data_IF_526059994263
#
_entry.id   IF_526059994263
#
_cell.length_a   1.000
_cell.length_b   1.000
_cell.length_c   1.000
_cell.angle_alpha   90.00
_cell.angle_beta   90.00
_cell.angle_gamma   90.00
#
_symmetry.space_group_name_H-M   'P 1'
#
loop_
_entity.id
_entity.type
_entity.pdbx_description
1 polymer ?
#
# COMPACT_ATOMS: atom_id res chain seq x y z
N UNK A 1 9.60 14.11 8.85
CA UNK A 1 8.52 13.55 7.44
C UNK A 1 8.51 12.97 6.12
N UNK A 2 9.45 13.93 5.58
CA UNK A 2 10.04 13.33 4.24
C UNK A 2 11.02 11.78 4.58
N UNK A 3 12.14 12.00 5.10
CA UNK A 3 12.99 10.95 5.53
C UNK A 3 11.46 9.49 6.11
N UNK A 4 10.57 9.34 7.20
CA UNK A 4 9.93 8.68 7.37
C UNK A 4 9.24 8.09 6.19
N UNK A 5 8.70 8.56 5.32
CA UNK A 5 7.90 7.92 4.05
C UNK A 5 8.40 7.32 3.47
N UNK A 6 9.80 7.92 2.95
CA UNK A 6 10.56 7.06 2.38
C UNK A 6 11.41 5.24 2.81
N UNK A 7 11.80 6.22 4.13
CA UNK A 7 12.16 4.65 4.97
C UNK A 7 10.66 3.80 5.55
N UNK A 8 9.57 3.97 5.35
CA UNK A 8 8.02 3.24 5.20
C UNK A 8 7.76 2.81 4.23
N UNK A 9 8.21 3.26 2.91
CA UNK A 9 7.98 2.71 1.83
C UNK A 9 9.16 1.68 1.39
N UNK A 10 9.94 2.30 1.63
CA UNK A 10 11.40 1.32 1.09
C UNK A 10 10.99 0.04 1.94
N UNK A 11 10.90 -0.01 3.39
CA UNK A 11 10.68 -0.76 4.44
C UNK A 11 9.31 -1.76 3.89
N UNK A 12 8.52 -1.59 3.58
CA UNK A 12 7.26 -2.14 3.15
C UNK A 12 7.50 -2.60 1.82
N UNK A 13 7.86 -1.80 0.89
CA UNK A 13 8.63 -2.55 -0.15
C UNK A 13 9.76 -3.80 -0.15
N UNK A 14 10.13 -3.67 1.02
CA UNK A 14 11.62 -5.04 0.92
C UNK A 14 10.56 -5.59 1.65
N UNK A 15 9.14 -5.84 2.25
CA UNK A 15 8.62 -7.04 3.09
C UNK A 15 7.97 -7.55 1.56
N UNK A 16 7.42 -6.81 1.33
CA UNK A 16 6.24 -7.58 -0.48
C UNK A 16 7.56 -7.94 -1.23
N UNK A 17 8.83 -7.43 -1.60
CA UNK A 17 9.62 -8.41 -2.34
C UNK A 17 10.07 -9.87 -1.83
N UNK A 18 10.15 -9.66 -0.71
CA UNK A 18 10.01 -10.91 0.11
C UNK A 18 8.84 -12.10 0.16
N UNK A 19 7.66 -11.21 0.05
CA UNK A 19 6.29 -12.25 -0.34
C UNK A 19 6.20 -12.78 -1.49
N UNK A 20 6.51 -11.70 -2.68
CA UNK A 20 6.38 -11.70 -4.20
C UNK A 20 7.57 -12.81 -4.52
N UNK A 21 8.93 -13.05 -3.89
CA UNK A 21 9.63 -14.04 -4.52
C UNK A 21 9.00 -15.16 -3.62
N UNK A 22 8.18 -15.43 -2.73
CA UNK A 22 7.27 -16.31 -1.97
C UNK A 22 5.57 -16.78 -2.89
N UNK A 23 5.33 -15.81 -3.78
CA UNK A 23 3.89 -15.59 -3.92
C UNK A 23 3.49 -14.80 -5.08
N UNK A 24 3.52 -14.74 -6.29
CA UNK A 24 2.99 -14.17 -7.19
C UNK A 24 2.35 -12.65 -7.53
N UNK A 25 3.18 -11.88 -7.80
CA UNK A 25 2.62 -10.61 -7.78
C UNK A 25 1.01 -10.58 -8.98
N UNK A 26 0.86 -9.12 -8.01
CA UNK A 26 -0.41 -8.74 -7.92
C UNK A 26 -0.70 -7.24 -8.60
N UNK A 27 -0.27 -7.39 -10.38
CA UNK A 27 -1.37 -6.73 -11.82
C UNK A 27 -2.43 -5.47 -11.25
N UNK A 28 -2.57 -4.43 -10.32
CA UNK A 28 -3.42 -3.75 -10.68
C UNK A 28 -3.11 -2.42 -10.82
N UNK A 29 -1.35 -1.96 -10.08
CA UNK A 29 -1.30 -0.52 -10.30
C UNK A 29 0.22 -0.72 -11.30
N UNK A 30 0.82 -1.79 -11.52
CA UNK A 30 1.55 -2.06 -12.32
C UNK A 30 1.31 -1.95 -13.97
N UNK A 31 -0.22 -1.76 -14.32
CA UNK A 31 -0.59 -1.65 -15.48
C UNK A 31 -0.67 -0.17 -15.71
N UNK A 32 -1.08 0.81 -15.34
CA UNK A 32 -0.91 2.36 -16.12
C UNK A 32 0.85 2.91 -16.14
N UNK A 33 1.54 2.01 -14.95
CA UNK A 33 3.26 2.56 -14.70
C UNK A 33 3.64 2.19 -16.09
N UNK A 34 3.75 0.29 -16.23
CA UNK A 34 4.08 -0.45 -17.17
C UNK A 34 3.73 0.23 -18.61
N UNK A 35 2.31 0.91 -18.57
CA UNK A 35 1.89 1.55 -20.04
C UNK A 35 2.57 2.38 -20.07
N UNK A 36 2.80 3.50 -19.22
CA UNK A 36 3.29 4.49 -19.94
C UNK A 36 5.02 4.99 -19.88
N UNK A 37 5.61 3.75 -18.96
CA UNK A 37 7.03 3.12 -19.63
C UNK A 37 7.21 2.36 -20.76
N UNK A 38 6.33 1.62 -21.02
CA UNK A 38 6.21 0.73 -22.67
C UNK A 38 5.64 2.06 -23.75
N UNK A 39 5.15 3.02 -23.45
CA UNK A 39 4.95 4.04 -24.57
C UNK A 39 6.33 4.64 -24.58
N UNK A 40 6.95 5.60 -23.62
CA UNK A 40 8.10 6.04 -23.33
C UNK A 40 9.80 5.10 -23.69
N UNK A 41 9.40 3.70 -23.81
CA UNK A 41 10.27 2.90 -24.19
C UNK A 41 10.04 2.82 -26.12
N UNK A 42 8.89 3.08 -26.55
CA UNK A 42 8.57 2.77 -27.98
C UNK A 42 9.06 4.38 -28.42
N UNK A 43 8.40 5.33 -27.17
CA UNK A 43 8.79 6.52 -27.94
C UNK A 43 10.38 6.83 -28.23
N UNK A 44 11.16 6.39 -27.20
CA UNK A 44 12.89 5.90 -27.33
C UNK A 44 13.32 5.15 -28.49
N UNK A 45 12.92 4.62 -28.87
CA UNK A 45 13.13 3.21 -29.09
C UNK A 45 12.84 3.33 -31.01
N UNK A 46 12.00 4.95 -31.06
CA UNK A 46 11.26 5.21 -32.19
C UNK A 46 12.30 5.88 -33.30
N UNK A 47 13.34 6.03 -33.22
CA UNK A 47 14.18 6.82 -34.07
C UNK A 47 15.52 5.36 -34.23
N UNK A 48 15.35 4.44 -33.61
CA UNK A 48 15.90 3.31 -33.66
C UNK A 48 15.02 2.31 -34.84
N UNK A 49 13.72 2.03 -35.21
CA UNK A 49 12.51 1.57 -35.61
C UNK A 49 13.01 2.54 -36.76
N UNK A 50 12.62 3.99 -37.25
CA UNK A 50 12.99 4.16 -38.01
C UNK A 50 14.32 4.82 -39.14
N UNK A 51 15.59 4.65 -38.46
CA UNK A 51 17.08 4.48 -39.15
C UNK A 51 17.49 3.40 -39.49
N UNK A 52 16.38 1.71 -39.03
CA UNK A 52 16.76 0.24 -39.35
C UNK A 52 17.76 -0.22 -38.33
N UNK A 53 18.02 0.24 -37.72
CA UNK A 53 19.30 0.22 -36.36
C UNK A 53 18.65 -0.82 -35.21
N UNK A 54 18.14 -1.59 -35.25
CA UNK A 54 17.93 -2.54 -34.46
C UNK A 54 18.60 -2.84 -32.98
N UNK A 55 18.64 -2.85 -31.90
CA UNK A 55 19.32 -2.94 -30.78
C UNK A 55 19.83 -4.60 -30.34
N UNK A 56 21.00 -4.16 -29.64
CA UNK A 56 21.74 -5.75 -29.68
C UNK A 56 20.95 -5.84 -27.77
N UNK A 57 20.97 -7.26 -27.82
CA UNK A 57 20.44 -7.41 -26.23
C UNK A 57 21.01 -7.21 -25.34
N UNK A 58 22.29 -6.77 -25.52
CA UNK A 58 22.36 -5.50 -24.02
C UNK A 58 22.38 -4.88 -23.81
N UNK A 59 21.29 -4.04 -24.98
CA UNK A 59 20.96 -2.44 -25.05
C UNK A 59 19.48 -3.09 -23.64
N UNK A 60 18.47 -3.99 -25.05
CA UNK A 60 17.55 -4.04 -24.23
C UNK A 60 17.41 -4.34 -23.07
N UNK A 61 18.41 -5.26 -22.77
CA UNK A 61 18.81 -5.65 -21.27
C UNK A 61 18.79 -4.33 -20.20
N UNK A 62 19.74 -3.22 -20.85
CA UNK A 62 20.03 -2.41 -20.04
C UNK A 62 18.64 -1.28 -20.03
N UNK A 63 17.51 -0.77 -21.45
CA UNK A 63 16.32 -0.21 -21.14
C UNK A 63 15.52 -0.97 -19.61
N UNK A 64 15.34 -2.80 -20.41
CA UNK A 64 14.44 -3.11 -18.93
C UNK A 64 15.27 -2.65 -18.15
N UNK A 65 16.38 -3.01 -17.31
CA UNK A 65 16.54 -2.41 -15.71
C UNK A 65 16.26 -1.03 -15.65
N UNK A 66 16.80 0.03 -16.95
CA UNK A 66 16.36 1.08 -16.62
C UNK A 66 14.63 1.47 -15.88
N UNK A 67 13.95 0.84 -16.69
CA UNK A 67 12.50 0.99 -16.54
C UNK A 67 12.38 0.38 -15.23
N UNK A 68 12.69 -1.07 -15.00
CA UNK A 68 12.31 -1.13 -13.60
C UNK A 68 12.65 -0.46 -12.26
N UNK A 69 14.14 0.48 -12.45
CA UNK A 69 14.50 1.05 -11.40
C UNK A 69 13.33 2.42 -12.07
N UNK A 70 13.16 3.04 -12.60
CA UNK A 70 11.86 4.29 -12.84
C UNK A 70 10.74 3.55 -12.19
N UNK A 71 10.10 2.54 -12.75
CA UNK A 71 8.62 1.98 -11.60
C UNK A 71 8.59 1.72 -10.54
N UNK A 72 9.82 1.59 -9.93
CA UNK A 72 9.91 1.32 -8.66
C UNK A 72 10.56 2.60 -7.62
N UNK A 73 11.13 4.17 -8.30
CA UNK A 73 11.04 5.07 -7.74
C UNK A 73 9.76 5.33 -7.93
N UNK A 74 8.53 5.59 -8.85
CA UNK A 74 7.42 6.48 -8.80
C UNK A 74 6.49 5.06 -7.73
N UNK A 75 6.30 4.11 -7.90
CA UNK A 75 5.97 2.97 -6.93
C UNK A 75 6.41 4.20 -5.51
N UNK A 76 7.51 3.84 -5.37
CA UNK A 76 7.60 4.49 -3.58
C UNK A 76 7.51 6.28 -3.44
N UNK A 77 7.29 6.94 -4.44
CA UNK A 77 6.78 8.20 -4.64
C UNK A 77 5.49 8.02 -4.75
N UNK A 78 4.82 7.61 -4.90
CA UNK A 78 3.33 7.57 -4.94
C UNK A 78 2.87 6.94 -3.72
N UNK A 79 3.31 5.68 -3.21
CA UNK A 79 3.39 5.56 -1.80
C UNK A 79 3.70 6.43 -0.35
N UNK A 80 4.81 7.57 -0.87
CA UNK A 80 5.03 8.49 0.59
C UNK A 80 4.15 9.46 -0.08
N UNK A 81 3.82 9.53 -1.28
CA UNK A 81 2.66 10.84 -1.36
C UNK A 81 1.61 10.44 -0.47
N UNK A 82 1.00 9.24 -0.62
CA UNK A 82 -0.20 8.56 0.39
C UNK A 82 0.08 9.01 1.33
N UNK A 83 0.77 8.36 2.59
CA UNK A 83 1.54 8.30 3.70
C UNK A 83 1.93 9.91 4.29
N UNK A 84 2.27 10.74 3.37
CA UNK A 84 1.99 12.48 3.48
C UNK A 84 0.85 12.93 3.58
N UNK A 85 -0.36 12.47 2.60
CA UNK A 85 -1.74 12.45 2.89
C UNK A 85 -2.86 11.75 3.67
N UNK A 86 -2.05 11.20 4.58
CA UNK A 86 -2.95 10.02 5.40
C UNK A 86 -3.62 10.92 6.10
N UNK A 87 -4.77 11.11 6.05
CA UNK A 87 -6.17 11.20 7.20
C UNK A 87 -5.55 10.62 9.04
N UNK A 88 -4.76 9.47 8.88
CA UNK A 88 -3.93 8.59 9.66
C UNK A 88 -2.92 8.10 9.51
N UNK A 89 -2.01 8.10 10.64
CA UNK A 89 -0.43 7.22 10.19
C UNK A 89 -0.13 6.92 11.56
N UNK A 90 0.53 5.52 11.67
CA UNK A 90 1.41 5.22 12.99
C UNK A 90 2.79 4.76 12.49
N UNK A 91 3.99 4.63 12.29
CA UNK A 91 5.20 4.30 12.32
C UNK A 91 6.02 4.65 13.50
N UNK A 92 6.35 2.81 13.77
CA UNK A 92 7.31 2.54 14.92
C UNK A 92 8.61 1.69 14.57
N UNK A 93 9.60 2.49 14.65
CA UNK A 93 10.72 1.50 14.50
C UNK A 93 11.64 1.42 15.98
N UNK A 94 11.59 0.25 16.43
CA UNK A 94 12.13 -0.02 17.44
C UNK A 94 13.28 -1.12 17.47
N UNK A 95 14.67 -1.54 18.26
CA UNK A 95 15.58 -2.41 18.05
C UNK A 95 14.90 -4.14 17.83
N UNK A 96 13.90 -4.12 18.06
CA UNK A 96 13.13 -5.31 18.42
C UNK A 96 12.08 -5.50 17.69
N UNK A 97 11.31 -4.47 16.89
CA UNK A 97 10.26 -4.37 15.99
C UNK A 97 10.17 -3.41 15.01
N UNK A 98 9.91 -3.78 13.76
CA UNK A 98 9.45 -2.53 12.99
C UNK A 98 8.05 -2.31 12.00
N UNK A 99 7.39 -1.33 12.09
CA UNK A 99 5.66 -1.58 11.75
C UNK A 99 4.97 -0.26 11.60
N UNK A 100 3.93 -0.24 11.10
CA UNK A 100 2.92 0.83 10.79
C UNK A 100 1.75 0.62 10.21
N UNK A 101 0.95 1.55 9.73
CA UNK A 101 0.02 1.46 8.77
C UNK A 101 -0.44 3.14 8.74
N UNK A 102 -0.93 3.01 7.14
CA UNK A 102 -2.12 4.59 7.54
C UNK A 102 -3.36 4.72 7.06
N UNK A 103 -4.34 5.32 7.20
CA UNK A 103 -5.47 5.36 6.22
C UNK A 103 -5.92 6.46 5.45
N UNK A 104 -5.82 6.16 4.06
CA UNK A 104 -5.83 7.03 2.98
C UNK A 104 -7.10 7.99 2.70
N UNK A 105 -6.99 9.22 2.94
CA UNK A 105 -8.10 10.11 2.87
C UNK A 105 -9.56 9.30 1.97
N UNK A 106 -10.54 9.65 2.20
CA UNK A 106 -11.42 8.67 1.65
C UNK A 106 -11.90 9.73 0.25
N UNK A 107 -11.96 8.57 -0.77
CA UNK A 107 -11.92 9.23 -2.19
C UNK A 107 -13.51 9.06 -2.82
N UNK A 108 -14.11 9.49 -3.58
CA UNK A 108 -15.53 9.57 -4.26
C UNK A 108 -16.25 8.31 -3.73
N UNK A 109 -15.19 7.30 -4.53
CA UNK A 109 -16.26 5.72 -4.41
C UNK A 109 -15.66 5.10 -3.05
N UNK A 110 -15.28 5.11 -2.12
CA UNK A 110 -14.62 4.61 -1.60
C UNK A 110 -14.19 5.65 0.52
N UNK A 111 -14.91 4.99 1.21
CA UNK A 111 -14.59 5.71 2.46
C UNK A 111 -13.58 5.77 3.08
N UNK A 112 -12.62 6.21 3.87
CA UNK A 112 -11.17 6.13 5.04
C UNK A 112 -10.32 4.65 4.50
N UNK A 113 -9.60 4.38 3.55
CA UNK A 113 -9.24 3.15 2.93
C UNK A 113 -7.99 2.95 4.14
N UNK A 114 -8.09 2.30 4.64
CA UNK A 114 -6.79 1.31 5.56
C UNK A 114 -6.01 0.72 4.75
N UNK A 115 -4.91 1.85 4.47
CA UNK A 115 -4.17 0.93 3.55
C UNK A 115 -2.28 0.27 4.51
N UNK A 116 -2.47 -1.21 4.07
CA UNK A 116 -1.31 -1.58 4.91
C UNK A 116 -0.99 -1.36 6.08
N UNK A 117 -0.91 -2.49 6.90
CA UNK A 117 -0.20 -2.80 8.03
C UNK A 117 0.56 -3.49 7.70
N UNK A 118 1.97 -2.84 8.47
CA UNK A 118 3.03 -3.86 8.45
C UNK A 118 3.85 -4.21 9.99
N UNK A 119 3.95 -5.30 10.13
CA UNK A 119 4.91 -5.44 11.01
C UNK A 119 5.68 -6.73 11.47
N UNK A 120 7.10 -6.52 11.52
CA UNK A 120 8.03 -7.48 11.60
C UNK A 120 9.02 -7.57 12.83
N UNK A 121 9.34 -8.27 13.51
CA UNK A 121 9.34 -9.92 13.21
C UNK A 121 7.69 -10.36 12.90
N UNK A 122 6.82 -11.35 12.21
CA UNK A 122 5.68 -12.00 12.23
C UNK A 122 5.49 -12.28 13.12
N UNK A 123 3.77 -12.55 13.44
CA UNK A 123 3.07 -13.95 14.50
C UNK A 123 3.73 -13.30 15.81
N UNK A 124 4.30 -11.56 16.12
CA UNK A 124 4.65 -11.59 17.55
C UNK A 124 3.33 -10.74 18.16
N UNK A 125 2.18 -10.27 17.25
CA UNK A 125 1.44 -9.42 18.28
C UNK A 125 1.18 -7.62 17.55
N UNK A 126 2.17 -7.74 17.02
CA UNK A 126 2.61 -6.44 16.58
C UNK A 126 1.17 -5.79 15.70
N UNK A 127 1.34 -6.86 14.36
CA UNK A 127 0.28 -6.08 13.72
C UNK A 127 -1.45 -6.28 14.19
N UNK A 128 -1.28 -6.42 14.81
CA UNK A 128 -2.65 -6.48 15.92
C UNK A 128 -2.70 -5.59 17.29
N UNK A 129 -1.76 -4.95 17.49
CA UNK A 129 -1.45 -3.62 18.48
C UNK A 129 -2.09 -2.53 17.57
N UNK A 130 -1.29 -2.29 16.44
CA UNK A 130 -1.36 -1.30 15.39
C UNK A 130 -2.55 -1.65 14.37
N UNK A 131 -3.54 -2.29 14.37
CA UNK A 131 -4.88 -2.60 14.14
C UNK A 131 -6.01 -1.91 15.13
N UNK A 132 -5.58 -2.15 16.52
CA UNK A 132 -6.04 -1.88 17.42
C UNK A 132 -6.23 -0.39 17.39
N UNK A 133 -4.72 0.11 17.89
CA UNK A 133 -4.92 1.76 17.42
C UNK A 133 -6.02 2.25 15.91
N UNK A 134 -5.69 1.61 14.91
CA UNK A 134 -6.05 2.03 14.14
C UNK A 134 -7.72 2.26 14.08
N UNK A 135 -8.51 1.20 14.66
CA UNK A 135 -9.44 0.66 14.61
C UNK A 135 -10.56 1.71 15.72
N UNK A 136 -9.57 2.00 17.20
CA UNK A 136 -10.19 3.09 18.30
C UNK A 136 -9.94 4.08 17.51
N UNK A 137 -8.57 4.68 16.63
CA UNK A 137 -8.73 6.08 16.32
C UNK A 137 -10.08 6.43 14.97
N UNK A 138 -10.70 5.40 14.51
CA UNK A 138 -11.63 5.46 13.19
C UNK A 138 -12.87 5.38 14.01
N UNK A 139 -12.91 4.40 15.44
CA UNK A 139 -14.45 4.52 16.06
C UNK A 139 -14.08 6.00 16.44
N UNK A 140 -13.41 6.74 17.21
CA UNK A 140 -13.33 8.10 17.91
C UNK A 140 -13.93 8.98 17.11
N UNK A 141 -13.35 8.71 15.49
CA UNK A 141 -14.07 9.67 14.58
C UNK A 141 -14.99 9.45 13.91
N UNK A 142 -15.65 8.07 14.39
CA UNK A 142 -16.95 8.40 13.44
C UNK A 142 -16.74 6.93 11.75
N UNK A 143 -15.36 6.68 11.77
CA UNK A 143 -14.76 6.46 10.69
C UNK A 143 -15.41 4.92 10.08
N UNK A 144 -16.51 4.70 9.21
CA UNK A 144 -16.49 3.16 8.09
C UNK A 144 -14.75 3.21 7.72
N UNK A 145 -13.93 2.21 8.08
CA UNK A 145 -12.79 2.05 7.59
C UNK A 145 -12.88 0.63 6.22
N UNK A 146 -12.30 1.07 5.69
CA UNK A 146 -12.16 -0.08 3.86
C UNK A 146 -10.90 -0.32 3.81
N UNK A 147 -10.65 -1.87 3.49
CA UNK A 147 -9.29 -2.07 3.33
C UNK A 147 -9.61 -3.15 1.95
N UNK A 148 -8.37 -3.96 1.34
CA UNK A 148 -8.56 -4.72 0.25
C UNK A 148 -7.35 -6.09 1.01
N UNK A 149 -7.93 -6.95 1.20
CA UNK A 149 -7.08 -7.71 1.91
C UNK A 149 -6.07 -8.64 0.93
N UNK A 150 -4.60 -8.93 1.00
CA UNK A 150 -3.54 -9.09 0.12
C UNK A 150 -3.95 -10.94 -0.20
N UNK A 151 -4.61 -11.37 0.65
CA UNK A 151 -4.94 -12.84 0.55
C UNK A 151 -5.82 -13.23 1.57
N UNK A 152 -6.43 -14.81 1.62
CA UNK A 152 -7.21 -15.37 2.92
C UNK A 152 -6.57 -15.30 4.14
N UNK A 153 -5.28 -15.72 3.99
CA UNK A 153 -4.75 -14.99 5.11
C UNK A 153 -4.99 -13.53 6.13
N UNK A 154 -4.78 -12.52 5.15
CA UNK A 154 -5.08 -11.29 5.59
C UNK A 154 -6.46 -11.54 5.57
N UNK A 155 -7.61 -12.07 4.90
CA UNK A 155 -8.88 -12.17 5.15
C UNK A 155 -9.05 -12.53 7.09
N UNK A 156 -8.64 -13.59 7.17
CA UNK A 156 -8.91 -14.22 8.64
C UNK A 156 -8.73 -13.30 9.60
N UNK A 157 -6.86 -12.80 9.36
CA UNK A 157 -6.54 -11.97 10.13
C UNK A 157 -7.77 -10.43 10.28
N UNK A 158 -7.99 -10.05 9.64
CA UNK A 158 -8.74 -8.65 9.44
C UNK A 158 -10.02 -8.99 10.02
N UNK A 159 -10.98 -10.15 9.89
CA UNK A 159 -12.05 -10.66 10.27
C UNK A 159 -12.16 -10.67 11.40
N UNK A 160 -10.92 -10.47 12.62
CA UNK A 160 -10.82 -10.65 14.16
C UNK A 160 -11.46 -9.47 14.79
N UNK A 161 -11.25 -8.16 13.89
CA UNK A 161 -11.31 -6.43 14.23
C UNK A 161 -12.59 -6.06 14.04
N UNK A 162 -13.26 -7.27 13.30
CA UNK A 162 -15.53 -6.47 12.93
C UNK A 162 -14.70 -6.28 11.33
N UNK A 163 -13.92 -6.46 10.64
CA UNK A 163 -13.81 -6.23 9.09
C UNK A 163 -15.03 -7.51 8.38
N UNK A 164 -15.77 -6.96 7.75
CA UNK A 164 -16.77 -8.16 6.82
C UNK A 164 -16.63 -7.82 5.43
N UNK A 165 -16.56 -8.72 4.44
CA UNK A 165 -16.28 -9.08 3.26
C UNK A 165 -17.91 -8.06 2.60
N UNK A 166 -17.37 -7.24 1.65
CA UNK A 166 -18.63 -6.55 1.12
C UNK A 166 -18.43 -6.70 -0.40
N UNK A 167 -17.06 -6.80 -1.19
CA UNK A 167 -16.91 -7.73 -2.08
C UNK A 167 -15.72 -8.71 -2.12
N UNK A 168 -15.89 -8.85 -3.49
CA UNK A 168 -14.38 -10.07 -3.99
C UNK A 168 -13.11 -9.80 -3.39
N UNK A 169 -13.36 -7.85 -3.58
CA UNK A 169 -11.42 -7.96 -3.16
C UNK A 169 -11.33 -6.89 -1.89
N UNK A 170 -13.01 -6.23 -1.64
CA UNK A 170 -13.04 -5.68 -0.72
C UNK A 170 -13.52 -5.61 1.17
N UNK A 171 -13.17 -5.31 2.19
CA UNK A 171 -13.69 -5.93 3.02
C UNK A 171 -13.88 -4.20 4.01
N UNK A 172 -15.02 -4.01 4.55
CA UNK A 172 -15.17 -2.80 5.36
C UNK A 172 -15.60 -2.83 6.74
N UNK A 173 -15.36 -2.41 7.47
CA UNK A 173 -15.43 -2.17 9.09
C UNK A 173 -16.32 -1.24 9.36
N UNK A 174 -17.72 -1.28 10.03
CA UNK A 174 -18.40 -0.11 10.44
C UNK A 174 -17.91 0.21 11.98
N UNK A 175 -17.82 2.06 11.94
CA UNK A 175 -17.59 2.16 13.39
C UNK A 175 -18.37 1.80 14.58
N UNK A 176 -17.85 1.38 15.41
CA UNK A 176 -18.60 0.79 16.85
C UNK A 176 -18.89 2.13 17.31
N UNK A 177 -20.12 2.54 17.07
CA UNK A 177 -20.86 3.86 17.09
C UNK A 177 -22.03 3.63 18.35
N UNK A 178 -21.21 2.93 19.60
CA UNK A 178 -21.60 2.27 20.59
C UNK A 178 -21.20 2.81 22.06
N UNK A 179 -19.95 4.11 22.38
CA UNK A 179 -19.78 4.71 22.93
C UNK A 179 -20.88 6.20 22.92
N UNK A 180 -21.79 6.35 24.10
CA UNK A 180 -22.66 7.53 24.46
C UNK A 180 -21.96 8.46 23.59
N UNK A 181 -22.93 9.58 22.85
CA UNK A 181 -22.07 10.74 23.12
C UNK A 181 -21.75 11.30 24.49
N UNK A 182 -21.53 12.11 25.27
CA UNK A 182 -21.11 12.39 26.96
C UNK A 182 -22.24 14.00 26.93
N UNK A 183 -22.27 14.32 25.65
CA UNK A 183 -22.69 15.25 25.92
C UNK A 183 -24.19 15.55 25.11
N UNK A 184 -24.94 14.18 24.70
CA UNK A 184 -26.73 13.92 24.84
C UNK A 184 -27.11 13.67 26.08
N UNK A 185 -27.09 14.41 26.76
CA UNK A 185 -27.84 14.18 28.29
C UNK A 185 -28.23 15.23 28.93
N UNK A 186 -28.15 16.05 28.77
CA UNK A 186 -28.80 17.49 29.66
C UNK A 186 -29.63 18.41 28.98
#
# INVERSE_FOLDING_TARGET
>A
MIQESWEFSLSWHRSEITEIMAGHLRSALLIPIAAGVEAAIIWALRDWIICGNWPGQGELAMIGAATLVVVAVIMVALEAHHWRTATWRSWQTTPDWHGGAYVAPPARRHGPMLMCVHAVPRTQGHGSQILTQVCQWADEHGLTLELKPSGPAAERFYKRFGFVKTSRRVMRRECLSGRADPHKGV
#
